data_IF_532931223367
#
_entry.id   IF_532931223367
#
_cell.length_a   1.000
_cell.length_b   1.000
_cell.length_c   1.000
_cell.angle_alpha   90.00
_cell.angle_beta   90.00
_cell.angle_gamma   90.00
#
_symmetry.space_group_name_H-M   'P 1'
#
loop_
_entity.id
_entity.type
_entity.pdbx_description
1 polymer ?
#
# COMPACT_ATOMS: atom_id res chain seq x y z
N UNK A 1 6.09 20.48 -11.38
CA UNK A 1 5.79 19.24 -11.97
C UNK A 1 6.52 18.12 -10.15
N UNK A 2 5.51 18.08 -9.01
CA UNK A 2 5.86 17.52 -8.19
C UNK A 2 5.83 16.20 -8.12
N UNK A 3 7.01 15.10 -7.74
CA UNK A 3 6.41 13.71 -8.14
C UNK A 3 5.18 13.35 -7.17
N UNK A 4 4.67 14.30 -6.44
CA UNK A 4 3.31 14.39 -5.41
C UNK A 4 2.10 13.12 -6.94
N UNK A 5 2.28 14.39 -7.92
CA UNK A 5 0.98 14.15 -8.75
C UNK A 5 1.05 12.28 -9.45
N UNK A 6 2.03 11.34 -9.44
CA UNK A 6 2.46 10.47 -9.85
C UNK A 6 1.68 9.36 -8.43
N UNK A 7 1.91 9.30 -7.64
CA UNK A 7 1.18 8.16 -6.76
C UNK A 7 0.84 8.70 -5.37
N UNK A 8 0.12 10.00 -5.50
CA UNK A 8 -1.52 10.44 -4.83
C UNK A 8 -2.82 10.09 -5.24
N UNK A 9 -3.16 9.99 -6.58
CA UNK A 9 -4.07 10.02 -7.16
C UNK A 9 -4.87 8.38 -7.73
N UNK A 10 -3.80 7.20 -7.46
CA UNK A 10 -3.91 6.50 -8.83
C UNK A 10 -5.26 6.11 -8.38
N UNK A 11 -6.16 5.89 -8.75
CA UNK A 11 -7.24 4.99 -8.92
C UNK A 11 -7.45 4.02 -9.97
N UNK A 12 -7.71 2.60 -9.17
CA UNK A 12 -7.85 1.88 -10.60
C UNK A 12 -8.80 1.52 -11.26
N UNK A 13 -9.69 2.79 -12.24
CA UNK A 13 -10.49 2.80 -12.74
C UNK A 13 -10.92 1.96 -13.62
N UNK A 14 -12.12 1.39 -13.85
CA UNK A 14 -12.06 0.53 -14.74
C UNK A 14 -12.43 -0.70 -14.82
N UNK A 15 -12.72 -1.80 -14.31
CA UNK A 15 -12.64 -3.23 -14.35
C UNK A 15 -12.50 -3.94 -15.59
N UNK A 16 -12.95 -3.26 -16.77
CA UNK A 16 -12.94 -3.28 -18.21
C UNK A 16 -12.18 -2.28 -19.16
N UNK A 17 -11.20 -1.72 -18.42
CA UNK A 17 -10.55 -0.85 -19.01
C UNK A 17 -9.24 -1.55 -20.14
N UNK A 18 -8.99 -1.67 -21.14
CA UNK A 18 -8.03 -2.25 -22.26
C UNK A 18 -6.95 -1.91 -22.03
N UNK A 19 -6.83 -0.48 -21.05
CA UNK A 19 -5.50 -0.46 -20.56
C UNK A 19 -5.08 -0.50 -19.52
N UNK A 20 -5.99 -1.22 -18.40
CA UNK A 20 -6.06 -1.28 -16.94
C UNK A 20 -4.36 -1.84 -16.88
N UNK A 21 -4.10 -2.88 -17.23
CA UNK A 21 -2.80 -3.86 -16.98
C UNK A 21 -1.53 -3.36 -17.58
N UNK A 22 -1.68 -2.36 -18.56
CA UNK A 22 -0.67 -1.01 -18.07
C UNK A 22 -0.10 0.10 -17.40
N UNK A 23 -1.66 0.46 -17.05
CA UNK A 23 -1.59 1.46 -15.72
C UNK A 23 -1.06 0.59 -14.68
N UNK A 24 -1.49 0.04 -14.20
CA UNK A 24 -1.14 -1.16 -13.05
C UNK A 24 0.28 -1.14 -13.14
N UNK A 25 1.17 -1.70 -14.21
CA UNK A 25 2.42 -1.80 -14.07
C UNK A 25 3.17 -0.47 -14.21
N UNK A 26 2.52 0.94 -14.88
CA UNK A 26 3.11 2.58 -14.97
C UNK A 26 3.42 2.41 -13.08
N UNK A 27 2.33 2.25 -12.43
CA UNK A 27 2.25 2.38 -10.95
C UNK A 27 2.98 1.71 -10.44
N UNK A 28 3.67 0.22 -10.45
CA UNK A 28 4.45 -0.13 -9.78
C UNK A 28 5.96 0.34 -10.22
N UNK A 29 6.18 0.28 -11.70
CA UNK A 29 6.96 1.04 -12.25
C UNK A 29 7.79 1.82 -11.38
N UNK A 30 6.51 3.34 -11.35
CA UNK A 30 6.90 4.32 -10.54
C UNK A 30 7.13 4.29 -8.97
N UNK A 31 6.78 3.10 -8.51
CA UNK A 31 6.99 2.81 -6.61
C UNK A 31 8.27 2.67 -7.05
N UNK A 32 8.73 1.45 -8.24
CA UNK A 32 10.31 1.27 -7.99
C UNK A 32 11.54 2.22 -7.94
N UNK A 33 10.95 3.39 -9.63
CA UNK A 33 11.59 4.39 -9.51
C UNK A 33 12.10 5.24 -8.48
N UNK A 34 10.68 5.26 -7.46
CA UNK A 34 10.72 6.04 -6.57
C UNK A 34 11.95 5.66 -5.10
N UNK A 35 11.42 4.28 -4.83
CA UNK A 35 12.21 3.44 -3.84
C UNK A 35 13.88 3.46 -4.50
N UNK A 36 14.28 2.86 -5.11
CA UNK A 36 15.47 3.34 -5.95
C UNK A 36 16.31 4.50 -6.03
N UNK A 37 15.42 6.06 -6.26
CA UNK A 37 15.89 7.10 -6.33
C UNK A 37 16.07 7.49 -4.67
N UNK A 38 15.27 7.20 -3.63
CA UNK A 38 15.00 7.31 -2.07
C UNK A 38 16.73 6.72 -2.01
N UNK A 39 16.62 5.69 -1.75
CA UNK A 39 17.90 4.89 -1.37
C UNK A 39 19.52 5.54 -2.36
N UNK A 40 19.45 6.08 -3.45
CA UNK A 40 20.84 6.49 -3.79
C UNK A 40 20.92 8.37 -3.45
N UNK A 41 20.02 9.08 -3.04
CA UNK A 41 20.37 10.57 -2.82
C UNK A 41 20.84 9.88 -1.12
N UNK A 42 21.75 10.97 -0.72
CA UNK A 42 22.48 10.64 0.62
C UNK A 42 21.62 10.86 1.76
N UNK A 43 21.68 10.35 2.96
CA UNK A 43 21.01 10.14 4.04
C UNK A 43 20.52 11.22 4.89
N UNK A 44 21.81 12.21 5.00
CA UNK A 44 21.58 13.39 5.31
C UNK A 44 20.65 14.45 5.10
N UNK A 45 19.44 13.85 4.66
CA UNK A 45 18.35 14.95 3.85
C UNK A 45 17.54 15.45 3.93
N UNK A 46 17.29 16.36 3.36
CA UNK A 46 15.57 17.25 3.28
C UNK A 46 15.10 16.68 2.93
N UNK A 47 14.97 15.31 2.15
CA UNK A 47 13.84 14.56 1.57
C UNK A 47 13.30 13.01 2.43
N UNK A 48 13.53 13.41 3.72
CA UNK A 48 12.79 12.46 4.51
C UNK A 48 11.34 12.18 3.98
N UNK A 49 10.28 13.50 3.40
CA UNK A 49 9.14 12.67 3.00
C UNK A 49 9.15 11.94 1.76
N UNK A 50 10.23 11.26 1.29
CA UNK A 50 10.12 10.28 0.59
C UNK A 50 9.36 8.98 0.46
N UNK A 51 9.88 9.18 2.08
CA UNK A 51 9.57 7.55 2.92
C UNK A 51 7.93 7.87 3.27
N UNK A 52 7.74 9.16 3.32
CA UNK A 52 5.69 9.37 3.34
C UNK A 52 5.33 8.75 2.22
N UNK A 53 5.80 8.49 0.99
CA UNK A 53 5.03 8.33 0.12
C UNK A 53 5.08 6.46 0.13
N UNK A 54 5.88 5.76 0.56
CA UNK A 54 5.70 4.45 0.78
C UNK A 54 4.66 4.35 1.86
N UNK A 55 4.82 5.39 3.23
CA UNK A 55 3.44 5.47 4.32
C UNK A 55 2.04 5.43 3.23
N UNK A 56 1.94 6.28 2.40
CA UNK A 56 0.82 6.02 1.48
C UNK A 56 0.62 5.22 0.97
N UNK A 57 0.83 4.27 0.16
CA UNK A 57 0.99 3.46 -0.95
C UNK A 57 0.36 1.79 0.60
N UNK A 58 1.43 2.04 1.18
CA UNK A 58 0.75 1.02 2.46
C UNK A 58 -0.30 1.09 3.04
N UNK A 59 -0.68 2.54 3.52
CA UNK A 59 -1.89 3.10 4.38
C UNK A 59 -3.17 2.44 2.88
N UNK A 60 -2.93 2.93 1.48
CA UNK A 60 -3.94 2.28 0.78
C UNK A 60 -4.18 1.08 0.55
N UNK A 61 -3.47 0.73 0.28
CA UNK A 61 -3.45 -1.02 0.60
C UNK A 61 -4.31 -1.77 1.48
N UNK A 62 -3.69 -1.67 2.77
CA UNK A 62 -3.67 -1.97 3.90
C UNK A 62 -4.62 -1.29 5.07
N UNK A 63 -5.22 -0.08 5.01
CA UNK A 63 -5.41 0.63 5.85
C UNK A 63 -6.85 0.94 5.02
N UNK A 64 -6.88 1.72 3.81
CA UNK A 64 -8.20 2.44 3.37
C UNK A 64 -9.36 1.37 2.74
N UNK A 65 -9.12 0.27 2.48
CA UNK A 65 -9.95 -1.08 1.56
C UNK A 65 -10.41 -1.04 2.95
N UNK A 66 -12.11 -1.24 2.13
CA UNK A 66 -12.92 -1.85 3.73
C UNK A 66 -13.28 -3.13 3.17
N UNK A 67 -11.99 -3.98 2.11
CA UNK A 67 -12.53 -5.03 2.00
C UNK A 67 -12.77 -6.37 2.94
N UNK A 68 -12.68 -5.80 3.98
CA UNK A 68 -13.84 -6.90 4.60
C UNK A 68 -15.14 -7.29 4.91
N UNK A 69 -15.93 -5.96 4.28
CA UNK A 69 -17.26 -5.69 4.14
C UNK A 69 -17.36 -6.12 2.74
N UNK A 70 -17.90 -7.26 2.52
CA UNK A 70 -18.51 -8.09 1.84
C UNK A 70 -20.14 -7.09 0.64
N UNK A 71 -20.59 -6.45 1.86
CA UNK A 71 -22.16 -6.02 1.42
C UNK A 71 -21.71 -4.35 1.91
N UNK A 72 -21.98 -3.18 1.10
CA UNK A 72 -22.32 -2.27 2.03
C UNK A 72 -24.04 -1.82 1.24
N UNK A 73 -24.69 -1.60 2.80
CA UNK A 73 -25.98 -1.49 3.11
C UNK A 73 -26.25 -0.28 2.21
N UNK A 74 -25.81 1.02 1.49
CA UNK A 74 -26.05 2.25 1.25
C UNK A 74 -25.85 2.57 -0.19
N UNK A 75 -25.99 1.57 -1.34
CA UNK A 75 -26.20 1.92 -2.63
C UNK A 75 -27.31 2.03 -3.02
N UNK A 76 -28.48 3.11 -2.31
CA UNK A 76 -29.88 3.03 -2.54
C UNK A 76 -30.45 3.99 -2.71
N UNK A 77 -29.31 5.47 -2.87
CA UNK A 77 -29.58 6.96 -2.94
C UNK A 77 -28.99 7.66 -3.94
N UNK A 78 -28.15 6.97 -4.70
CA UNK A 78 -27.08 7.82 -5.79
C UNK A 78 -27.22 7.77 -6.97
N UNK A 79 -26.55 8.66 -7.62
CA UNK A 79 -26.77 8.37 -9.25
C UNK A 79 -26.20 7.32 -9.50
N UNK A 80 -26.87 6.61 -10.69
CA UNK A 80 -25.88 5.08 -11.05
C UNK A 80 -23.55 5.49 -11.24
N UNK A 81 -23.98 6.01 -11.91
CA UNK A 81 -22.18 6.54 -12.35
C UNK A 81 -21.42 6.55 -11.09
N UNK A 82 -21.65 7.55 -9.67
CA UNK A 82 -21.32 7.64 -8.61
C UNK A 82 -21.00 6.20 -8.10
N UNK A 83 -21.74 5.86 -8.05
CA UNK A 83 -22.03 4.56 -7.43
C UNK A 83 -21.13 3.51 -7.80
N UNK A 84 -21.10 3.86 -9.18
CA UNK A 84 -19.99 2.69 -10.01
C UNK A 84 -18.69 3.10 -9.33
N UNK A 85 -18.59 4.16 -9.63
CA UNK A 85 -16.87 4.57 -9.06
C UNK A 85 -16.57 4.60 -7.64
N UNK A 86 -17.07 4.69 -6.78
CA UNK A 86 -17.34 4.50 -5.10
C UNK A 86 -17.10 2.88 -5.15
N UNK A 87 -18.10 2.01 -5.98
CA UNK A 87 -17.97 0.56 -5.63
C UNK A 87 -17.21 0.10 -6.19
N UNK A 88 -15.88 0.78 -7.22
CA UNK A 88 -15.01 0.45 -8.02
C UNK A 88 -13.46 0.75 -6.83
N UNK A 89 -13.65 2.05 -6.25
CA UNK A 89 -12.60 2.57 -5.02
C UNK A 89 -12.42 1.52 -3.96
N UNK A 90 -14.05 0.45 -3.91
CA UNK A 90 -14.07 -0.19 -2.68
C UNK A 90 -13.86 -1.41 -2.64
N UNK A 91 -13.78 -2.16 -3.98
CA UNK A 91 -13.29 -3.13 -5.01
C UNK A 91 -12.22 -3.69 -4.42
N UNK A 92 -12.05 -5.05 -3.63
CA UNK A 92 -11.08 -5.67 -3.47
C UNK A 92 -9.93 -5.93 -4.25
N UNK A 93 -10.61 -5.92 -5.72
CA UNK A 93 -9.40 -6.27 -7.06
C UNK A 93 -8.90 -4.79 -6.93
N UNK A 94 -8.79 -4.23 -6.39
CA UNK A 94 -8.04 -2.77 -6.64
C UNK A 94 -6.07 -3.26 -5.95
N UNK A 95 -6.99 -3.87 -5.00
CA UNK A 95 -5.37 -4.38 -4.38
C UNK A 95 -4.17 -5.56 -5.62
N UNK A 96 -4.58 -5.86 -6.68
CA UNK A 96 -4.12 -6.09 -7.63
C UNK A 96 -2.98 -5.09 -8.25
N UNK A 97 -3.21 -4.29 -8.09
CA UNK A 97 -2.27 -2.96 -8.74
C UNK A 97 -1.71 -2.10 -7.17
N UNK A 98 -2.06 -2.44 -5.82
CA UNK A 98 -1.92 -1.27 -4.64
C UNK A 98 -0.75 -3.03 -4.13
N UNK A 99 -0.87 -3.76 -3.59
CA UNK A 99 -0.06 -5.57 -3.44
C UNK A 99 1.36 -5.06 -3.89
N UNK A 100 1.32 -5.40 -5.08
CA UNK A 100 2.89 -5.36 -6.09
C UNK A 100 3.59 -3.86 -5.38
N UNK A 101 3.18 -2.67 -5.24
CA UNK A 101 3.48 -1.48 -5.53
C UNK A 101 4.03 -1.42 -4.25
N UNK A 102 3.09 -1.93 -2.85
CA UNK A 102 3.52 -1.89 -1.34
C UNK A 102 4.67 -2.72 -1.08
N UNK A 103 4.66 -3.75 -2.07
CA UNK A 103 5.82 -5.11 -1.53
C UNK A 103 7.25 -4.11 -2.08
N UNK A 104 7.60 -3.44 -3.25
CA UNK A 104 8.31 -2.73 -3.59
C UNK A 104 9.03 -1.57 -2.14
N UNK A 105 8.09 -1.18 -2.01
CA UNK A 105 8.43 -0.44 -0.91
C UNK A 105 9.23 -1.41 0.72
N UNK A 106 8.48 -2.77 0.75
CA UNK A 106 8.69 -3.55 1.67
C UNK A 106 9.86 -3.86 1.71
N UNK A 107 10.13 -4.11 0.23
CA UNK A 107 11.86 -4.78 -0.20
C UNK A 107 12.76 -3.84 -0.43
N UNK A 108 12.76 -2.94 -0.58
CA UNK A 108 13.93 -1.75 -0.41
C UNK A 108 13.70 -0.92 0.90
N UNK A 109 12.68 -0.60 1.37
CA UNK A 109 12.55 0.64 2.30
C UNK A 109 12.15 -0.32 3.87
N UNK A 110 11.95 -2.06 3.80
CA UNK A 110 10.99 -2.01 5.09
C UNK A 110 12.06 -1.98 6.03
N UNK A 111 12.98 -2.04 6.14
CA UNK A 111 14.22 -1.68 7.76
C UNK A 111 13.71 -0.54 8.13
N UNK A 112 13.77 0.30 7.13
CA UNK A 112 13.62 2.07 7.67
C UNK A 112 12.30 2.18 7.91
N UNK A 113 11.37 1.82 7.21
CA UNK A 113 9.82 2.26 7.84
C UNK A 113 9.62 1.61 8.94
N UNK A 114 10.13 0.04 9.17
CA UNK A 114 10.15 -0.48 10.88
C UNK A 114 11.01 0.27 11.63
N UNK A 115 12.15 0.65 11.50
CA UNK A 115 13.21 1.86 12.55
C UNK A 115 12.31 3.20 12.86
N UNK A 116 11.89 2.95 11.77
CA UNK A 116 11.01 4.87 11.50
C UNK A 116 9.97 5.09 12.98
N UNK A 117 9.80 5.89 13.77
CA UNK A 117 9.00 6.25 14.97
C UNK A 117 8.36 7.41 14.97
N UNK A 118 6.69 7.99 15.03
CA UNK A 118 6.23 9.33 14.99
C UNK A 118 6.19 9.89 14.05
N UNK A 119 4.98 10.70 13.78
CA UNK A 119 4.76 11.71 13.00
C UNK A 119 4.66 10.89 11.46
N UNK A 120 3.21 10.58 10.91
CA UNK A 120 3.11 10.34 9.09
C UNK A 120 2.24 11.77 9.03
N UNK A 121 2.91 12.00 7.82
CA UNK A 121 2.19 13.45 6.88
C UNK A 121 0.94 13.16 6.21
N UNK A 122 -0.19 13.60 6.30
CA UNK A 122 -1.28 13.09 6.11
C UNK A 122 -2.22 12.01 6.48
N UNK A 123 -2.04 12.02 8.25
CA UNK A 123 -2.60 10.47 8.12
C UNK A 123 -4.17 10.68 8.51
N UNK A 124 -4.85 9.71 8.21
CA UNK A 124 -6.02 9.23 7.59
C UNK A 124 -6.52 8.58 9.09
N UNK A 125 -7.01 9.26 10.14
CA UNK A 125 -7.13 8.04 11.19
C UNK A 125 -7.75 6.36 10.72
N UNK A 126 -7.14 5.51 11.02
CA UNK A 126 -7.76 4.29 10.85
C UNK A 126 -8.01 3.89 12.28
N UNK A 127 -9.02 4.51 13.06
CA UNK A 127 -9.09 4.39 14.41
C UNK A 127 -9.46 3.16 15.33
N UNK A 128 -9.46 2.30 14.86
CA UNK A 128 -10.64 0.86 14.51
C UNK A 128 -9.63 -0.15 14.49
N UNK A 129 -8.99 -0.29 13.28
CA UNK A 129 -7.98 -1.02 12.75
C UNK A 129 -7.14 -1.50 13.23
N UNK A 130 -6.33 -0.93 14.37
CA UNK A 130 -4.79 -1.56 14.78
C UNK A 130 -4.95 -0.79 15.70
N UNK A 131 -4.42 -1.15 17.36
CA UNK A 131 -4.37 -0.73 18.69
C UNK A 131 -2.65 0.46 18.61
N UNK A 132 -2.71 1.23 18.81
CA UNK A 132 -1.21 2.02 18.80
C UNK A 132 -1.36 3.44 18.91
N UNK A 133 -0.16 3.60 19.12
CA UNK A 133 -0.04 5.86 18.71
C UNK A 133 -0.15 5.69 16.77
N UNK A 134 -0.63 7.14 16.97
CA UNK A 134 -0.61 7.71 15.64
C UNK A 134 0.96 7.98 14.88
N UNK A 135 0.93 7.36 13.69
CA UNK A 135 2.51 7.83 12.76
C UNK A 135 2.64 6.23 12.15
N UNK A 136 4.47 6.42 12.87
CA UNK A 136 4.99 5.13 12.40
C UNK A 136 5.00 4.05 14.04
N UNK A 137 4.41 3.20 13.80
CA UNK A 137 4.79 2.51 15.73
C UNK A 137 4.71 1.13 14.45
N UNK A 138 5.12 0.20 15.38
CA UNK A 138 5.35 -1.14 15.55
C UNK A 138 3.87 -1.75 15.83
N UNK A 139 2.71 -0.93 15.85
CA UNK A 139 1.51 -2.15 15.85
C UNK A 139 1.18 -1.71 14.84
N UNK A 140 1.39 -0.79 14.22
CA UNK A 140 0.87 -0.68 12.72
C UNK A 140 1.52 -1.52 11.66
N UNK A 141 2.98 -1.58 11.62
CA UNK A 141 3.90 -2.23 11.29
C UNK A 141 3.31 -4.19 11.03
N UNK A 142 2.98 -4.38 12.62
CA UNK A 142 2.36 -5.77 12.70
C UNK A 142 0.78 -5.60 11.83
N UNK A 143 0.37 -4.51 12.10
CA UNK A 143 -1.09 -4.95 10.97
C UNK A 143 -0.82 -4.69 9.72
N UNK A 144 -0.02 -4.22 9.15
CA UNK A 144 0.17 -4.46 8.09
C UNK A 144 0.85 -5.94 7.63
N UNK A 145 1.54 -6.12 8.18
CA UNK A 145 2.13 -7.57 8.15
C UNK A 145 0.89 -9.15 7.86
N UNK A 146 -0.30 -8.71 9.13
CA UNK A 146 -1.13 -9.53 8.85
C UNK A 146 -2.09 -9.20 7.89
N UNK A 147 -1.89 -8.31 7.55
CA UNK A 147 -2.86 -8.04 6.22
C UNK A 147 -2.32 -8.72 4.63
N UNK A 148 -1.11 -8.12 4.47
CA UNK A 148 -0.39 -9.30 3.64
C UNK A 148 -0.55 -10.59 3.17
N UNK A 149 -0.33 -10.89 5.09
CA UNK A 149 -0.59 -12.61 5.08
C UNK A 149 -2.35 -13.02 4.43
N UNK A 150 -3.34 -12.11 4.80
CA UNK A 150 -4.46 -12.67 4.57
C UNK A 150 -4.90 -12.07 2.68
N UNK A 151 -4.25 -11.31 2.39
CA UNK A 151 -4.45 -10.61 1.25
C UNK A 151 -4.02 -12.27 0.29
N UNK A 152 -2.69 -13.09 0.79
CA UNK A 152 -2.04 -14.15 0.55
C UNK A 152 -3.17 -15.26 0.06
N UNK A 153 -4.26 -15.28 0.66
CA UNK A 153 -5.72 -16.23 0.89
C UNK A 153 -7.01 -15.76 0.19
N UNK A 154 -6.85 -14.43 -0.17
CA UNK A 154 -8.11 -13.98 -1.05
C UNK A 154 -8.06 -14.55 -2.45
N UNK A 155 -9.15 -15.74 -2.38
CA UNK A 155 -9.44 -16.15 -4.36
C UNK A 155 -9.58 -15.14 -5.03
N UNK A 156 -10.78 -14.06 -4.53
CA UNK A 156 -10.99 -13.07 -5.73
C UNK A 156 -10.07 -12.19 -5.96
N UNK A 157 -8.36 -12.30 -5.48
CA UNK A 157 -8.03 -11.50 -6.31
C UNK A 157 -6.36 -12.38 -7.28
N UNK A 158 -5.95 -11.68 -7.90
CA UNK A 158 -5.19 -12.45 -8.99
C UNK A 158 -4.24 -13.48 -8.34
N UNK A 159 -3.97 -14.49 -9.26
CA UNK A 159 -2.76 -15.44 -8.16
C UNK A 159 -1.42 -14.94 -8.09
N UNK A 160 -1.06 -14.14 -9.24
CA UNK A 160 0.32 -12.91 -8.95
C UNK A 160 0.05 -11.97 -8.01
N UNK A 161 -0.79 -11.81 -7.51
CA UNK A 161 -0.79 -10.81 -6.31
C UNK A 161 -0.77 -11.71 -4.97
N UNK A 162 -1.89 -12.48 -4.87
CA UNK A 162 -1.36 -13.31 -4.01
C UNK A 162 -0.55 -13.97 -3.51
N UNK A 163 0.34 -14.50 -4.61
CA UNK A 163 2.22 -14.79 -4.43
C UNK A 163 2.75 -13.75 -4.13
N UNK A 164 2.91 -12.08 -4.94
CA UNK A 164 3.36 -11.46 -4.56
C UNK A 164 3.50 -10.89 -3.08
N UNK A 165 2.08 -10.91 -2.18
CA UNK A 165 1.55 -10.67 -0.92
C UNK A 165 2.60 -11.65 0.13
N UNK A 166 3.26 -12.86 -0.39
CA UNK A 166 3.97 -13.75 0.22
C UNK A 166 5.41 -13.02 1.35
N UNK A 167 5.68 -12.34 -0.50
CA UNK A 167 7.14 -12.01 0.10
C UNK A 167 7.31 -10.49 1.03
N UNK A 168 6.62 -10.08 1.35
CA UNK A 168 6.77 -8.78 1.74
C UNK A 168 6.59 -9.42 3.63
N UNK A 169 5.38 -10.49 3.95
CA UNK A 169 5.61 -10.68 5.18
C UNK A 169 7.28 -11.74 5.24
N UNK A 170 7.55 -12.30 5.07
CA UNK A 170 9.19 -13.40 4.96
C UNK A 170 10.01 -12.24 5.48
N UNK A 171 9.68 -11.10 4.15
CA UNK A 171 10.76 -9.97 4.73
C UNK A 171 10.42 -9.12 6.29
N UNK A 172 9.40 -8.94 6.60
CA UNK A 172 8.72 -8.32 7.59
C UNK A 172 9.18 -9.20 8.28
N UNK A 173 9.20 -10.54 8.88
CA UNK A 173 9.59 -11.42 9.67
C UNK A 173 11.38 -11.29 9.86
N UNK A 174 11.99 -11.13 8.98
CA UNK A 174 13.51 -10.72 8.95
C UNK A 174 13.67 -9.68 9.22
N UNK A 175 12.95 -8.18 9.14
CA UNK A 175 13.19 -7.16 9.71
C UNK A 175 12.85 -7.24 10.76
N UNK A 176 11.73 -7.89 11.83
CA UNK A 176 11.86 -8.22 13.29
C UNK A 176 12.68 -8.86 13.88
N UNK A 177 13.05 -9.91 13.51
CA UNK A 177 14.59 -10.55 14.11
C UNK A 177 15.33 -10.26 13.70
N UNK A 178 15.89 -8.95 13.46
CA UNK A 178 16.95 -8.34 12.45
C UNK A 178 18.26 -9.42 12.11
N UNK A 179 17.45 -10.03 11.05
CA UNK A 179 18.23 -10.78 10.06
C UNK A 179 18.49 -10.40 9.25
N UNK A 180 18.23 -8.81 8.85
CA UNK A 180 18.53 -8.45 7.91
C UNK A 180 19.69 -7.98 7.97
N UNK A 181 20.92 -9.03 7.66
CA UNK A 181 22.26 -8.85 7.14
C UNK A 181 22.39 -7.98 5.45
N UNK A 182 22.85 -6.85 4.92
CA UNK A 182 23.45 -6.70 4.35
C UNK A 182 23.80 -7.60 2.98
N UNK A 183 22.77 -6.22 1.91
CA UNK A 183 23.11 -6.51 0.82
C UNK A 183 23.81 -5.40 0.20
#
# INVERSE_FOLDING_TARGET
MYLTEFTFNHADHSFNATTRDQERRGFVNASIFTTKLYLRISRANKFGYFIGFGSQVLRKTRESAPCEKFHHPLIKGYIEELRDQELEVMDIRTLNVFVPAAAVWIEYCGKEIHDKGGYIDQEIPAWDKWTGPAGWSKERWAFWKERFEWISTVTALDRQTRKIATKPVEQMTSIERGEDGII
#
